data_IF_272570163022
#
_entry.id   IF_272570163022
#
_cell.length_a   1.000
_cell.length_b   1.000
_cell.length_c   1.000
_cell.angle_alpha   90.00
_cell.angle_beta   90.00
_cell.angle_gamma   90.00
#
_symmetry.space_group_name_H-M   'P 1'
#
loop_
_entity.id
_entity.type
_entity.pdbx_description
1 polymer ?
#
# COMPACT_ATOMS: atom_id res chain seq x y z
N UNK A 1 -24.31 -18.67 8.45
CA UNK A 1 -23.60 -19.44 7.52
C UNK A 1 -22.53 -18.70 6.72
N UNK A 2 -20.99 -18.49 6.72
CA UNK A 2 -20.07 -17.71 6.15
C UNK A 2 -20.52 -18.27 4.33
N UNK A 3 -20.63 -17.41 3.76
CA UNK A 3 -20.63 -18.06 2.35
C UNK A 3 -19.11 -18.63 1.69
N UNK A 4 -19.25 -19.11 0.36
CA UNK A 4 -17.63 -19.46 0.12
C UNK A 4 -16.61 -18.21 -0.27
N UNK A 5 -17.39 -17.11 -0.76
CA UNK A 5 -17.02 -16.05 -1.22
C UNK A 5 -16.37 -15.08 -0.86
N UNK A 6 -16.89 -14.88 0.42
CA UNK A 6 -16.03 -14.60 2.09
C UNK A 6 -15.11 -15.74 2.61
N UNK A 7 -14.81 -16.64 2.92
CA UNK A 7 -14.56 -17.44 2.83
C UNK A 7 -12.90 -17.41 1.91
N UNK A 8 -13.41 -17.16 0.32
CA UNK A 8 -12.31 -17.00 -0.33
C UNK A 8 -11.83 -16.07 -0.07
N UNK A 9 -11.99 -15.15 0.01
CA UNK A 9 -11.94 -13.47 -0.04
C UNK A 9 -10.80 -13.60 1.55
N UNK A 10 -11.21 -13.75 2.71
CA UNK A 10 -10.64 -14.01 3.74
C UNK A 10 -8.96 -14.68 3.36
N UNK A 11 -8.88 -15.61 2.96
CA UNK A 11 -8.21 -16.59 2.20
C UNK A 11 -7.21 -16.13 1.81
N UNK A 12 -7.75 -15.37 0.64
CA UNK A 12 -6.70 -14.51 -0.79
C UNK A 12 -5.97 -13.27 0.54
N UNK A 13 -6.60 -13.31 1.25
CA UNK A 13 -6.18 -11.70 2.22
C UNK A 13 -4.88 -12.26 2.80
N UNK A 14 -5.40 -13.60 3.70
CA UNK A 14 -4.15 -14.43 4.35
C UNK A 14 -4.73 -14.57 5.99
N UNK A 15 -6.09 -14.25 5.83
CA UNK A 15 -6.64 -14.74 7.28
C UNK A 15 -7.57 -15.78 6.98
N UNK A 16 -7.21 -16.65 8.64
CA UNK A 16 -8.34 -17.89 9.30
C UNK A 16 -9.07 -17.16 9.53
N UNK A 17 -9.93 -15.98 9.80
CA UNK A 17 -11.36 -15.60 10.24
C UNK A 17 -11.78 -14.09 9.69
N UNK A 18 -10.86 -13.13 9.66
CA UNK A 18 -11.06 -11.86 9.40
C UNK A 18 -10.60 -11.39 8.32
N UNK A 19 -11.26 -10.63 7.28
CA UNK A 19 -11.35 -10.20 5.67
C UNK A 19 -10.33 -8.62 5.75
N UNK A 20 -9.24 -8.77 6.48
CA UNK A 20 -7.91 -7.85 6.77
C UNK A 20 -6.97 -8.55 5.91
N UNK A 21 -5.98 -7.19 5.12
CA UNK A 21 -4.75 -7.75 4.99
C UNK A 21 -3.36 -7.64 6.45
N UNK A 22 -2.66 -8.30 6.21
CA UNK A 22 -2.17 -8.81 7.02
C UNK A 22 -0.58 -7.53 7.74
N UNK A 23 -0.55 -6.66 6.10
CA UNK A 23 -0.11 -5.26 6.44
C UNK A 23 -0.98 -4.39 5.67
N UNK A 24 -1.08 -3.50 6.79
CA UNK A 24 -2.01 -1.79 6.05
C UNK A 24 -1.00 -0.35 6.44
N UNK A 25 -0.61 -0.05 5.21
CA UNK A 25 -0.12 1.36 5.25
C UNK A 25 -0.93 1.98 4.90
N UNK A 26 -0.62 3.58 5.42
CA UNK A 26 -0.82 4.68 5.17
C UNK A 26 0.55 5.31 4.50
N UNK A 27 -0.01 6.41 3.59
CA UNK A 27 1.14 6.83 3.16
C UNK A 27 0.32 8.65 2.20
N UNK A 28 0.95 9.26 2.15
CA UNK A 28 0.62 10.74 1.54
C UNK A 28 1.33 10.50 0.12
N UNK A 29 0.67 10.94 -1.26
CA UNK A 29 0.95 10.77 -2.51
C UNK A 29 1.20 12.28 -2.88
N UNK A 30 1.83 12.74 -3.83
CA UNK A 30 1.92 13.98 -4.09
C UNK A 30 1.38 14.32 -5.31
N UNK A 31 -0.06 13.73 -5.59
CA UNK A 31 -0.53 13.68 -6.70
C UNK A 31 -1.72 13.70 -6.16
N UNK A 32 -2.78 14.61 -7.06
CA UNK A 32 -4.10 15.05 -6.95
C UNK A 32 -5.18 13.55 -7.29
N UNK A 33 -6.14 13.63 -6.22
CA UNK A 33 -7.08 12.34 -6.05
C UNK A 33 -7.33 11.55 -7.57
N UNK A 34 -7.85 12.91 -8.34
CA UNK A 34 -8.23 11.98 -9.62
C UNK A 34 -7.05 11.36 -10.67
N UNK A 35 -5.80 11.56 -10.05
CA UNK A 35 -4.54 10.94 -10.83
C UNK A 35 -4.54 9.67 -9.62
N UNK A 36 -4.56 9.46 -8.35
CA UNK A 36 -4.79 8.69 -7.39
C UNK A 36 -5.92 7.58 -7.82
N UNK A 37 -7.03 7.71 -8.12
CA UNK A 37 -8.60 6.89 -8.25
C UNK A 37 -8.35 5.54 -9.18
N UNK A 38 -7.72 5.89 -10.34
CA UNK A 38 -7.76 4.83 -11.15
C UNK A 38 -6.93 3.14 -10.83
N UNK A 39 -6.19 3.56 -9.11
CA UNK A 39 -5.44 2.78 -9.12
C UNK A 39 -5.26 2.41 -7.81
N UNK A 40 -6.20 3.07 -7.01
CA UNK A 40 -6.11 2.53 -5.45
C UNK A 40 -6.78 1.16 -5.43
N UNK A 41 -7.30 0.49 -6.14
CA UNK A 41 -7.94 -0.89 -6.20
C UNK A 41 -8.86 -0.84 -4.77
N UNK A 42 -9.22 -1.61 -3.84
CA UNK A 42 -9.67 -2.03 -2.89
C UNK A 42 -8.83 -1.15 -1.41
N UNK A 43 -7.99 -0.38 -1.47
CA UNK A 43 -7.51 1.16 -0.67
C UNK A 43 -8.49 2.08 -0.62
N UNK A 44 -8.21 2.57 0.55
CA UNK A 44 -9.23 4.09 0.57
C UNK A 44 -8.30 4.95 0.30
N UNK A 45 -8.61 6.08 -0.14
CA UNK A 45 -8.17 7.49 -0.56
C UNK A 45 -8.65 8.52 0.35
N UNK A 46 -8.25 9.93 0.19
CA UNK A 46 -8.92 11.03 0.79
C UNK A 46 -7.90 12.22 -0.18
N UNK A 47 -8.56 13.05 -0.24
CA UNK A 47 -8.08 14.36 -0.74
C UNK A 47 -7.68 15.37 0.35
N UNK A 48 -5.91 15.47 0.61
CA UNK A 48 -5.65 16.51 1.44
C UNK A 48 -5.52 17.59 0.96
N UNK A 49 -5.15 17.96 -0.21
CA UNK A 49 -5.04 18.90 -1.24
C UNK A 49 -5.40 18.73 -2.85
N UNK A 50 -5.20 20.01 -3.39
CA UNK A 50 -5.18 19.84 -4.66
C UNK A 50 -4.01 18.71 -5.51
N UNK A 51 -2.90 18.92 -4.66
CA UNK A 51 -2.08 17.88 -5.19
C UNK A 51 -1.74 16.62 -4.51
N UNK A 52 -2.18 16.45 -3.45
CA UNK A 52 -1.76 15.31 -2.56
C UNK A 52 -2.50 14.51 -2.03
N UNK A 53 -2.80 13.38 -1.91
CA UNK A 53 -4.13 12.61 -1.93
C UNK A 53 -3.02 11.11 -0.67
N UNK A 54 -4.00 10.94 0.65
CA UNK A 54 -3.46 10.08 1.34
C UNK A 54 -4.30 8.85 1.30
N UNK A 55 -3.56 7.97 1.23
CA UNK A 55 -3.92 6.43 0.47
C UNK A 55 -3.77 5.87 2.08
N UNK A 56 -4.93 4.51 1.82
CA UNK A 56 -4.57 3.33 2.96
C UNK A 56 -4.52 2.51 2.03
N UNK A 57 -3.04 1.30 2.02
CA UNK A 57 -3.55 0.21 1.11
C UNK A 57 -3.14 -1.13 1.80
N UNK A 58 -3.63 -1.95 1.58
CA UNK A 58 -3.24 -3.46 2.31
C UNK A 58 -2.50 -4.40 0.80
N UNK A 59 -1.77 -5.55 1.96
CA UNK A 59 -0.99 -6.24 1.09
C UNK A 59 -0.53 -7.22 1.85
N UNK A 60 0.05 -8.31 1.33
CA UNK A 60 0.62 -9.56 2.27
C UNK A 60 1.93 -9.47 2.46
N UNK A 61 2.47 -8.26 2.09
CA UNK A 61 4.03 -7.53 2.56
C UNK A 61 4.31 -6.34 2.79
N UNK A 62 5.05 -5.91 3.95
CA UNK A 62 5.49 -4.44 3.95
C UNK A 62 6.32 -4.16 2.01
N UNK A 63 6.55 -4.79 2.09
CA UNK A 63 7.12 -4.41 0.32
C UNK A 63 6.43 -4.12 -0.58
N UNK A 64 5.35 -5.32 -0.74
CA UNK A 64 3.65 -5.19 -1.23
C UNK A 64 3.12 -3.75 -1.86
N UNK A 65 3.12 -3.15 0.09
CA UNK A 65 2.66 -1.96 0.11
C UNK A 65 3.23 -1.06 -0.13
N UNK A 66 4.64 -1.12 -0.62
CA UNK A 66 5.43 -0.19 -1.39
C UNK A 66 5.20 -0.44 -3.10
N UNK A 67 5.16 -1.51 -3.11
CA UNK A 67 5.28 -1.91 -4.82
C UNK A 67 3.76 -0.95 -5.34
N UNK A 68 2.51 -1.19 -4.44
CA UNK A 68 1.50 -0.90 -4.84
C UNK A 68 1.85 0.76 -4.88
N UNK A 69 2.49 1.73 -4.14
CA UNK A 69 2.26 2.93 -3.89
C UNK A 69 3.51 3.58 -5.31
N UNK A 70 4.80 2.38 -5.24
CA UNK A 70 5.97 2.85 -6.13
C UNK A 70 5.31 2.67 -7.57
N UNK A 71 3.81 2.60 -7.82
CA UNK A 71 3.60 2.42 -9.16
C UNK A 71 3.35 4.01 -9.74
N UNK A 72 2.78 4.44 -8.98
CA UNK A 72 2.54 6.18 -9.12
C UNK A 72 3.32 6.70 -9.67
N UNK A 73 4.49 6.63 -9.71
CA UNK A 73 5.40 6.66 -10.23
C UNK A 73 5.90 8.61 -9.86
N UNK A 74 5.66 9.32 -8.24
CA UNK A 74 5.81 9.84 -7.42
C UNK A 74 6.07 10.03 -6.68
N UNK A 75 6.67 11.20 -5.82
CA UNK A 75 6.74 11.31 -4.42
C UNK A 75 6.11 11.08 -3.75
N UNK A 76 6.23 10.55 -2.62
CA UNK A 76 5.33 10.09 -1.35
C UNK A 76 6.05 9.81 0.09
N UNK A 77 5.40 9.73 0.94
CA UNK A 77 5.58 10.03 2.52
C UNK A 77 5.13 8.95 3.26
N UNK A 78 5.69 7.94 3.73
CA UNK A 78 5.12 7.05 4.83
C UNK A 78 4.94 7.62 5.59
N UNK A 79 3.30 7.77 6.51
CA UNK A 79 2.64 8.29 7.31
C UNK A 79 2.83 7.28 8.68
N UNK A 80 2.32 5.81 8.03
CA UNK A 80 2.96 4.62 9.39
C UNK A 80 2.00 3.33 8.09
N UNK A 81 2.56 1.97 9.58
CA UNK A 81 3.49 2.61 10.06
C UNK A 81 4.87 2.36 10.56
N UNK A 82 5.26 2.40 11.58
CA UNK A 82 6.92 2.13 11.56
C UNK A 82 7.42 0.45 10.65
N UNK A 83 6.63 -0.02 11.27
CA UNK A 83 7.51 -1.47 10.22
C UNK A 83 7.27 -0.97 8.95
N UNK A 84 6.47 0.07 7.99
CA UNK A 84 6.56 0.50 6.92
C UNK A 84 7.58 1.34 6.41
N UNK A 85 8.13 2.09 7.72
CA UNK A 85 8.97 2.80 6.68
C UNK A 85 10.35 1.95 7.38
N UNK A 86 10.73 1.36 8.22
CA UNK A 86 11.79 0.32 8.01
C UNK A 86 11.88 -0.38 6.60
N UNK A 87 10.53 -1.37 6.46
CA UNK A 87 11.05 -1.67 5.07
C UNK A 87 10.63 -0.75 3.72
N UNK A 88 10.45 0.35 3.45
CA UNK A 88 10.83 1.42 2.81
C UNK A 88 12.11 1.46 2.80
N UNK A 89 13.16 2.10 4.05
CA UNK A 89 14.51 2.05 4.14
C UNK A 89 15.33 0.61 3.64
N UNK A 90 14.81 -0.41 3.76
CA UNK A 90 15.05 -1.78 3.16
C UNK A 90 15.05 -1.98 1.79
N UNK A 91 13.86 -1.54 1.51
CA UNK A 91 13.82 -1.45 -0.24
C UNK A 91 14.95 -1.01 -1.11
N UNK A 92 14.69 0.60 -0.54
CA UNK A 92 14.96 1.47 -1.14
C UNK A 92 16.73 1.08 -1.12
N UNK A 93 17.72 0.38 0.24
CA UNK A 93 18.77 0.18 0.09
C UNK A 93 19.11 -1.13 -1.12
N UNK A 94 18.34 -1.96 -1.68
CA UNK A 94 18.03 -3.21 -2.46
C UNK A 94 18.58 -2.62 -3.87
N UNK A 95 17.62 -1.40 -3.94
CA UNK A 95 17.49 -0.57 -5.14
C UNK A 95 18.43 -0.03 -5.42
N UNK A 96 19.14 0.94 -4.53
CA UNK A 96 20.53 1.31 -4.74
C UNK A 96 21.26 0.35 -4.80
N UNK A 97 21.74 -0.83 -4.66
CA UNK A 97 22.65 -1.45 -4.56
C UNK A 97 22.01 -2.63 -6.04
N UNK A 98 21.57 -2.64 -6.40
CA UNK A 98 20.72 -3.21 -7.65
C UNK A 98 21.32 -1.94 -9.26
N UNK A 99 21.35 -0.28 -8.73
CA UNK A 99 21.89 0.15 -9.78
C UNK A 99 23.56 0.49 -10.18
N UNK A 100 23.73 -0.24 -9.06
CA UNK A 100 25.60 -0.04 -8.84
C UNK A 100 26.21 -1.22 -9.42
N UNK A 101 24.96 -2.16 -10.21
CA UNK A 101 25.59 -3.39 -10.19
C UNK A 101 25.77 -3.35 -12.24
#
# INVERSE_FOLDING_TARGET
>A
AADARSFLAARARGSASEDRWPCTGELLVELPARAVAPWIGDGEMEEVSATSTRITVGSWSWTGVLAAVARFDAPFSVIGPEELREAAGALAARLRSAQER
#
